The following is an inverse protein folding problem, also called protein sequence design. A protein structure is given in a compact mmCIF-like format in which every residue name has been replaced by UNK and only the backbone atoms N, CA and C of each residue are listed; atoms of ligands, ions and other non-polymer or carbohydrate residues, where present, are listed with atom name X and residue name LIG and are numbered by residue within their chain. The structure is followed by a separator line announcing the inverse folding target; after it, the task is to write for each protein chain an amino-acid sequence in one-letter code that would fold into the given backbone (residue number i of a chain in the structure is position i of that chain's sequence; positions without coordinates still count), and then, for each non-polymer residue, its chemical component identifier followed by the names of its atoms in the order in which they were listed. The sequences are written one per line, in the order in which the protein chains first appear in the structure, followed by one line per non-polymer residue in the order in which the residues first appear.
data_IF_672207630400
#
_entry.id   IF_672207630400
#
_cell.length_a   1.000
_cell.length_b   1.000
_cell.length_c   1.000
_cell.angle_alpha   90.00
_cell.angle_beta   90.00
_cell.angle_gamma   90.00
#
_symmetry.space_group_name_H-M   'P 1'
#
loop_
_entity.id
_entity.type
_entity.pdbx_description
1 polymer ?
#
# COMPACT_ATOMS: atom_id res chain seq x y z
N UNK A 1 13.36 29.07 12.12
CA UNK A 1 13.47 29.23 10.50
C UNK A 1 14.11 28.25 9.77
N UNK A 2 15.27 27.81 10.04
CA UNK A 2 15.80 26.64 8.91
C UNK A 2 15.15 25.39 9.29
N UNK A 3 14.92 25.18 10.77
CA UNK A 3 14.42 23.67 10.58
C UNK A 3 13.08 23.63 10.13
N UNK A 4 12.24 24.48 10.25
CA UNK A 4 10.95 24.63 9.59
C UNK A 4 10.89 24.57 7.81
N UNK A 5 12.01 24.82 7.57
CA UNK A 5 12.23 24.84 6.25
C UNK A 5 12.67 23.28 6.01
N UNK A 6 13.34 23.03 6.52
CA UNK A 6 13.52 21.65 6.39
C UNK A 6 12.44 20.50 6.55
N UNK A 7 11.64 20.60 7.83
CA UNK A 7 10.57 19.90 7.79
C UNK A 7 10.04 19.65 6.98
N UNK A 8 9.26 21.18 6.39
CA UNK A 8 8.28 21.34 5.36
C UNK A 8 8.80 20.74 3.79
N UNK A 9 10.50 20.79 3.75
CA UNK A 9 10.95 20.22 2.37
C UNK A 9 10.79 18.56 2.82
N UNK A 10 10.94 17.90 3.80
CA UNK A 10 11.22 16.11 4.14
C UNK A 10 9.57 15.85 4.34
N UNK A 11 8.84 16.60 4.85
CA UNK A 11 7.13 16.56 4.47
C UNK A 11 6.50 16.83 3.11
N UNK A 12 6.97 17.15 2.23
CA UNK A 12 6.84 17.25 0.73
C UNK A 12 7.27 16.10 0.66
N UNK A 13 8.55 15.70 0.04
CA UNK A 13 9.50 14.99 -0.06
C UNK A 13 8.76 13.49 0.25
N UNK A 14 8.11 13.39 1.33
CA UNK A 14 7.54 12.42 2.05
C UNK A 14 5.82 12.03 1.66
N UNK A 15 5.20 13.28 1.25
CA UNK A 15 4.34 13.18 0.93
C UNK A 15 3.92 12.90 -0.76
N UNK A 16 4.89 12.85 -1.43
CA UNK A 16 5.49 12.67 -2.87
C UNK A 16 5.47 11.36 -2.99
N UNK A 17 6.20 10.67 -1.97
CA UNK A 17 6.72 9.22 -2.12
C UNK A 17 5.26 8.34 -1.86
N UNK A 18 4.51 8.81 -1.08
CA UNK A 18 3.46 8.01 0.15
C UNK A 18 2.29 7.92 -1.28
N UNK A 19 1.88 9.04 -1.74
CA UNK A 19 0.98 9.52 -3.18
C UNK A 19 1.15 8.40 -4.09
N UNK A 20 2.46 8.66 -4.97
CA UNK A 20 3.00 7.75 -5.47
C UNK A 20 2.86 6.38 -5.57
N UNK A 21 3.42 6.15 -4.10
CA UNK A 21 3.08 4.60 -3.58
C UNK A 21 1.53 4.18 -3.77
N UNK A 22 0.52 4.94 -3.67
CA UNK A 22 -0.40 4.81 -3.22
C UNK A 22 -0.98 4.42 -4.81
N UNK A 23 -1.18 5.24 -5.69
CA UNK A 23 -1.83 5.51 -7.15
C UNK A 23 -1.32 4.23 -7.58
N UNK A 24 0.28 4.09 -7.20
CA UNK A 24 1.15 2.90 -8.33
C UNK A 24 0.61 2.05 -7.63
N UNK A 25 0.25 1.54 -6.30
CA UNK A 25 0.10 0.20 -6.14
C UNK A 25 -1.57 -0.02 -6.53
N UNK A 26 -2.74 0.97 -6.35
CA UNK A 26 -3.96 0.90 -6.93
C UNK A 26 -4.18 0.49 -8.43
N UNK A 27 -3.26 0.79 -9.27
CA UNK A 27 -2.77 0.85 -10.29
C UNK A 27 -2.45 -0.46 -10.63
N UNK A 28 -1.70 -1.38 -10.16
CA UNK A 28 -0.50 -1.77 -10.35
C UNK A 28 -1.51 -3.14 -9.43
N UNK A 29 -2.28 -3.20 -8.58
CA UNK A 29 -3.05 -4.36 -8.48
C UNK A 29 -4.24 -4.55 -9.16
N UNK A 30 -4.22 -3.79 -9.81
CA UNK A 30 -5.28 -4.04 -11.10
C UNK A 30 -6.69 -4.11 -10.65
N UNK A 31 -7.05 -3.07 -9.16
CA UNK A 31 -8.58 -3.80 -8.99
C UNK A 31 -8.93 -2.92 -9.32
N UNK A 32 -9.19 -1.06 -9.43
CA UNK A 32 -10.27 -0.09 -10.16
C UNK A 32 -10.25 -0.67 -11.30
N UNK A 33 -9.51 -1.26 -12.79
CA UNK A 33 -9.75 -1.50 -14.08
C UNK A 33 -10.54 -2.88 -13.46
N UNK A 34 -10.55 -3.98 -12.76
CA UNK A 34 -10.78 -5.02 -12.94
C UNK A 34 -12.53 -4.71 -12.08
N UNK A 35 -12.64 -4.03 -11.63
CA UNK A 35 -13.94 -3.48 -10.82
C UNK A 35 -15.04 -3.07 -12.16
N UNK A 36 -14.04 -1.98 -12.90
CA UNK A 36 -14.63 -1.46 -14.27
C UNK A 36 -15.04 -2.53 -14.99
N UNK A 37 -14.71 -3.39 -15.41
CA UNK A 37 -14.61 -4.60 -16.42
C UNK A 37 -15.83 -5.70 -15.60
N UNK A 38 -16.16 -5.94 -14.57
CA UNK A 38 -16.98 -6.25 -14.35
C UNK A 38 -18.72 -5.55 -14.35
N UNK A 39 -18.28 -4.39 -14.27
CA UNK A 39 -19.22 -3.44 -14.49
C UNK A 39 -20.00 -3.08 -15.84
N UNK A 40 -18.74 -3.87 -16.65
CA UNK A 40 -19.33 -3.58 -18.05
C UNK A 40 -18.76 -2.13 -18.24
N UNK A 41 -18.16 -1.16 -17.71
CA UNK A 41 -17.99 0.73 -17.77
C UNK A 41 -16.70 0.36 -17.84
N UNK A 42 -16.11 0.01 -18.60
CA UNK A 42 -14.35 0.05 -19.01
C UNK A 42 -13.70 1.52 -19.50
N UNK A 43 -14.92 2.09 -20.40
CA UNK A 43 -14.52 3.48 -20.30
C UNK A 43 -14.87 4.55 -19.45
N UNK A 44 -15.20 4.25 -18.32
CA UNK A 44 -15.16 5.09 -17.28
C UNK A 44 -14.16 4.76 -15.88
N UNK A 45 -12.76 3.97 -16.54
CA UNK A 45 -11.62 3.59 -15.29
C UNK A 45 -11.45 5.03 -14.66
N UNK A 46 -11.15 6.24 -15.82
CA UNK A 46 -10.61 7.31 -15.16
C UNK A 46 -11.59 7.86 -13.53
N UNK A 47 -13.16 8.31 -13.73
CA UNK A 47 -13.44 8.00 -13.13
C UNK A 47 -13.84 7.32 -11.43
N UNK A 48 -13.71 6.38 -11.54
CA UNK A 48 -13.21 5.12 -10.57
C UNK A 48 -11.92 5.80 -9.84
N UNK A 49 -11.23 5.81 -10.59
CA UNK A 49 -9.51 7.17 -9.96
C UNK A 49 -10.06 7.80 -9.32
N UNK A 50 -10.37 8.73 -9.74
CA UNK A 50 -10.47 9.87 -9.16
C UNK A 50 -11.88 9.36 -8.05
N UNK A 51 -12.48 8.94 -8.04
CA UNK A 51 -13.55 8.19 -6.98
C UNK A 51 -12.79 8.07 -5.80
N UNK A 52 -12.01 7.05 -6.03
CA UNK A 52 -10.61 6.24 -5.23
C UNK A 52 -10.23 7.35 -4.32
N UNK A 53 -9.34 8.35 -5.37
CA UNK A 53 -8.93 9.30 -4.57
C UNK A 53 -9.56 10.36 -3.61
N UNK A 54 -10.38 10.72 -4.13
CA UNK A 54 -11.38 11.63 -3.42
C UNK A 54 -11.42 11.25 -1.84
N UNK A 55 -11.58 9.49 -2.27
CA UNK A 55 -12.16 8.97 -1.04
C UNK A 55 -10.86 8.59 -0.29
N UNK A 56 -9.29 8.26 -0.53
CA UNK A 56 -8.33 8.63 0.10
C UNK A 56 -8.34 9.90 0.65
N UNK A 57 -8.61 10.96 0.04
CA UNK A 57 -8.19 12.59 0.20
C UNK A 57 -9.19 13.23 1.71
N UNK A 58 -10.64 12.41 1.49
CA UNK A 58 -11.52 12.67 2.44
C UNK A 58 -11.21 11.51 3.86
N UNK A 59 -10.39 10.21 3.48
CA UNK A 59 -10.29 9.87 4.39
C UNK A 59 -9.24 10.02 5.51
N UNK A 60 -7.78 10.62 5.07
CA UNK A 60 -6.77 11.37 5.52
C UNK A 60 -7.10 12.43 6.74
N UNK A 61 -8.12 13.63 5.35
CA UNK A 61 -8.67 14.84 6.43
C UNK A 61 -9.48 13.71 7.66
N UNK A 62 -10.23 12.86 7.76
CA UNK A 62 -10.82 12.78 8.87
C UNK A 62 -10.58 12.39 9.93
N UNK A 63 -9.01 11.48 9.32
CA UNK A 63 -7.76 10.83 10.33
C UNK A 63 -7.44 12.05 11.08
N UNK A 64 -6.95 12.72 10.19
CA UNK A 64 -5.63 14.04 10.85
C UNK A 64 -6.12 15.26 11.40
N UNK A 65 -7.64 15.35 11.09
CA UNK A 65 -8.69 16.49 11.73
C UNK A 65 -9.66 15.87 13.06
N UNK A 66 -9.47 14.61 13.29
CA UNK A 66 -10.07 13.72 13.91
C UNK A 66 -11.73 14.57 13.68
N UNK A 67 -12.05 14.13 12.93
CA UNK A 67 -13.30 14.94 12.87
C UNK A 67 -14.64 13.86 13.35
N UNK A 68 -15.03 14.31 14.73
CA UNK A 68 -16.23 13.74 15.08
C UNK A 68 -17.19 13.49 14.26
N UNK A 69 -17.40 12.57 13.31
CA UNK A 69 -18.59 11.90 12.48
C UNK A 69 -19.20 11.34 13.07
N UNK A 70 -20.98 11.42 13.75
CA UNK A 70 -21.42 11.40 14.31
C UNK A 70 -22.35 10.85 13.55
N UNK A 71 -21.79 9.43 13.53
CA UNK A 71 -22.49 8.38 12.46
C UNK A 71 -22.72 7.21 13.35
N UNK A 72 -23.63 7.10 13.65
CA UNK A 72 -24.59 6.33 14.59
C UNK A 72 -24.18 4.85 13.99
N UNK A 73 -24.71 3.79 14.93
CA UNK A 73 -24.54 2.87 14.79
C UNK A 73 -24.27 2.01 13.16
N UNK A 74 -25.94 2.19 12.68
CA UNK A 74 -26.36 2.29 11.58
C UNK A 74 -25.28 2.72 10.72
N UNK A 75 -24.47 4.15 10.38
CA UNK A 75 -23.33 4.35 9.62
C UNK A 75 -22.00 3.51 9.60
N UNK A 76 -21.89 3.01 11.07
CA UNK A 76 -20.72 1.90 10.79
C UNK A 76 -20.64 0.82 10.77
N UNK A 77 -22.55 0.46 10.66
CA UNK A 77 -21.86 -1.17 10.01
C UNK A 77 -22.17 -0.89 8.49
N UNK A 78 -22.62 0.13 7.76
CA UNK A 78 -22.75 0.31 6.58
C UNK A 78 -21.29 0.70 6.02
N UNK A 79 -20.56 1.76 6.80
CA UNK A 79 -19.25 1.62 6.82
C UNK A 79 -18.49 0.32 6.85
N UNK A 80 -18.49 -0.26 7.84
CA UNK A 80 -18.02 -1.75 7.58
C UNK A 80 -18.20 -2.78 6.72
N UNK A 81 -19.56 -3.06 6.17
CA UNK A 81 -19.65 -3.31 5.25
C UNK A 81 -19.02 -3.27 3.31
N UNK A 82 -19.03 -1.75 3.14
CA UNK A 82 -17.97 -1.08 2.27
C UNK A 82 -16.69 -1.48 2.17
N UNK A 83 -16.52 -1.14 3.55
CA UNK A 83 -14.82 -1.70 4.13
C UNK A 83 -14.60 -3.22 3.81
N UNK A 84 -15.14 -4.11 4.05
CA UNK A 84 -14.84 -5.38 4.16
C UNK A 84 -15.17 -5.93 2.57
N UNK A 85 -16.01 -5.35 1.95
CA UNK A 85 -15.80 -5.51 0.25
C UNK A 85 -14.64 -5.16 -0.07
N UNK A 86 -14.22 -4.36 -0.08
CA UNK A 86 -12.82 -3.41 -0.87
C UNK A 86 -11.52 -3.67 -0.34
N UNK A 87 -11.78 -4.37 1.21
CA UNK A 87 -10.75 -5.31 1.83
C UNK A 87 -10.49 -6.48 1.27
N UNK A 88 -11.87 -7.34 1.06
CA UNK A 88 -11.84 -8.68 -0.19
C UNK A 88 -11.15 -8.25 -1.35
N UNK A 89 -11.47 -7.58 -1.86
CA UNK A 89 -10.78 -7.03 -3.19
C UNK A 89 -9.59 -6.51 -3.36
N UNK A 90 -8.84 -6.32 -2.14
CA UNK A 90 -7.57 -6.30 -1.94
C UNK A 90 -6.65 -7.10 -1.92
N UNK A 91 -7.62 -8.00 -1.08
CA UNK A 91 -6.79 -9.85 -0.77
C UNK A 91 -6.80 -11.11 -1.92
N UNK A 92 -8.36 -10.51 -2.51
CA UNK A 92 -7.49 -11.12 -4.37
C UNK A 92 -7.26 -10.81 -4.64
N UNK A 93 -6.50 -9.80 -5.20
CA UNK A 93 -5.89 -8.78 -6.29
C UNK A 93 -3.89 -9.15 -5.54
N UNK A 94 -4.15 -8.80 -4.24
CA UNK A 94 -2.77 -9.73 -3.87
C UNK A 94 -1.72 -10.81 -4.20
N UNK A 95 -3.20 -11.66 -4.23
CA UNK A 95 -2.82 -12.96 -4.30
C UNK A 95 -2.93 -13.35 -5.75
N UNK A 96 -3.47 -12.80 -6.48
CA UNK A 96 -3.03 -12.84 -7.99
C UNK A 96 -1.49 -12.02 -8.78
N UNK A 97 -1.54 -11.29 -7.85
CA UNK A 97 -0.04 -10.34 -8.19
C UNK A 97 0.90 -11.11 -7.09
N UNK A 98 0.93 -12.05 -5.87
CA UNK A 98 1.44 -12.96 -5.70
C UNK A 98 2.15 -14.34 -6.56
N UNK A 99 0.95 -14.97 -7.25
CA UNK A 99 1.01 -15.70 -7.90
C UNK A 99 2.33 -15.26 -9.44
N UNK A 100 2.13 -13.78 -9.50
CA UNK A 100 2.68 -13.81 -11.37
C UNK A 100 3.85 -14.14 -10.43
N UNK A 101 4.43 -13.61 -8.89
CA UNK A 101 6.20 -13.17 -8.65
C UNK A 101 6.78 -14.70 -9.03
N UNK A 102 6.60 -16.06 -8.92
CA UNK A 102 7.37 -16.64 -8.90
C UNK A 102 7.35 -17.00 -10.37
N UNK A 103 6.58 -16.20 -11.51
CA UNK A 103 6.80 -16.69 -13.10
C UNK A 103 7.43 -15.23 -13.58
N UNK A 104 7.62 -14.11 -13.07
CA UNK A 104 8.53 -13.32 -13.04
C UNK A 104 10.05 -13.71 -12.92
N UNK A 105 9.87 -13.98 -11.61
CA UNK A 105 11.51 -14.68 -10.90
C UNK A 105 12.08 -15.59 -11.97
N UNK A 106 11.21 -16.15 -12.63
CA UNK A 106 11.87 -17.38 -13.14
C UNK A 106 12.29 -16.77 -14.87
N UNK A 107 11.71 -15.58 -15.08
CA UNK A 107 11.87 -14.43 -16.46
C UNK A 107 12.80 -14.05 -16.38
N UNK A 108 13.57 -13.09 -14.96
CA UNK A 108 14.51 -12.51 -15.13
C UNK A 108 15.66 -13.45 -14.80
N UNK A 109 15.48 -14.66 -14.63
CA UNK A 109 16.50 -15.81 -14.51
C UNK A 109 17.29 -15.65 -13.26
N UNK A 110 16.25 -14.78 -12.42
CA UNK A 110 16.52 -14.42 -10.84
C UNK A 110 16.75 -15.85 -9.59
N UNK A 111 16.67 -16.78 -10.45
CA UNK A 111 16.78 -18.37 -9.80
C UNK A 111 18.10 -18.58 -9.46
N UNK A 112 19.22 -17.80 -10.69
CA UNK A 112 19.99 -18.30 -10.66
C UNK A 112 21.36 -17.79 -9.56
N UNK A 113 20.76 -16.31 -9.13
CA UNK A 113 21.30 -15.64 -8.27
C UNK A 113 20.76 -15.88 -6.56
N UNK A 114 19.31 -16.73 -6.66
CA UNK A 114 18.78 -16.81 -5.36
C UNK A 114 19.46 -16.97 -4.03
N UNK A 115 20.71 -18.05 -4.50
CA UNK A 115 21.56 -18.73 -3.58
C UNK A 115 22.19 -17.39 -2.38
N UNK A 116 22.82 -16.78 -3.41
CA UNK A 116 24.02 -15.27 -3.34
C UNK A 116 22.79 -14.08 -1.73
N UNK A 117 21.35 -14.08 -2.84
CA UNK A 117 20.61 -13.20 -2.06
C UNK A 117 20.11 -13.74 -1.11
N UNK A 118 19.96 -15.26 -0.40
CA UNK A 118 19.48 -15.96 0.63
C UNK A 118 20.78 -15.63 1.72
N UNK A 119 21.95 -15.89 1.26
CA UNK A 119 23.24 -16.21 1.81
C UNK A 119 23.22 -14.61 2.56
N UNK A 120 22.92 -13.91 2.31
CA UNK A 120 23.14 -12.08 2.01
C UNK A 120 22.04 -11.81 3.12
N UNK A 121 20.45 -12.32 2.97
CA UNK A 121 19.72 -12.10 4.11
C UNK A 121 19.81 -12.90 5.47
N UNK A 122 20.48 -13.77 4.92
CA UNK A 122 21.29 -15.11 6.63
C UNK A 122 22.18 -14.20 7.23
N UNK A 123 23.51 -13.53 6.26
CA UNK A 123 23.84 -13.01 6.99
C UNK A 123 23.56 -11.63 7.80
N UNK A 124 22.70 -10.75 7.23
CA UNK A 124 21.97 -10.01 7.48
C UNK A 124 21.62 -9.95 8.98
N UNK A 125 20.82 -11.14 9.02
CA UNK A 125 20.23 -11.35 10.15
C UNK A 125 20.74 -11.94 11.56
N UNK A 126 22.17 -12.38 10.79
CA UNK A 126 23.37 -12.81 11.67
C UNK A 126 23.86 -12.28 12.49
N UNK A 127 24.28 -10.66 12.06
CA UNK A 127 24.88 -9.35 12.08
C UNK A 127 23.84 -8.50 12.83
N UNK A 128 22.77 -8.56 12.94
CA UNK A 128 21.78 -8.24 13.21
C UNK A 128 21.36 -8.65 14.83
N UNK A 129 21.47 -10.46 14.97
CA UNK A 129 20.91 -10.74 15.90
C UNK A 129 22.54 -10.53 16.88
N UNK A 130 23.60 -10.74 16.42
CA UNK A 130 24.98 -10.30 17.44
C UNK A 130 25.00 -8.88 17.90
N UNK A 131 24.44 -7.85 16.99
CA UNK A 131 24.58 -6.69 17.32
C UNK A 131 23.42 -6.39 18.61
N UNK A 132 22.43 -7.38 18.60
CA UNK A 132 21.37 -7.19 19.37
C UNK A 132 21.81 -7.33 20.57
N UNK A 133 22.26 -8.66 20.39
CA UNK A 133 22.93 -9.15 22.00
C UNK A 133 23.96 -8.00 22.43
N UNK A 134 24.72 -7.58 21.61
CA UNK A 134 26.21 -6.75 21.80
C UNK A 134 25.86 -5.26 22.79
N UNK A 135 24.66 -5.18 21.97
CA UNK A 135 24.21 -3.48 22.35
C UNK A 135 23.00 -3.59 23.52
N UNK A 136 22.72 -4.73 23.75
CA UNK A 136 21.53 -5.19 25.39
C UNK A 136 20.63 -4.36 25.00
N UNK A 137 19.93 -4.39 23.90
CA UNK A 137 18.28 -3.54 23.40
C UNK A 137 17.90 -4.87 24.02
N UNK A 138 17.32 -4.85 25.52
CA UNK A 138 15.98 -5.40 26.06
C UNK A 138 15.02 -4.31 25.70
#
# INVERSE_FOLDING_TARGET
MWQQIFLGFTGLCAGVIISGGLAGLMIGLSIIPRYAGITHTADCILLYEDAALLGTIAGVLTYLYRLPLPIGQGGLAVFGIFSGIFLGGWILALAEMADVFPVFCRRIRFLKGLPLVIVSIALGKSIGSLLFYFLGWQ
#
